data_IF_965960119906
#
_entry.id   IF_965960119906
#
_cell.length_a   1.000
_cell.length_b   1.000
_cell.length_c   1.000
_cell.angle_alpha   90.00
_cell.angle_beta   90.00
_cell.angle_gamma   90.00
#
_symmetry.space_group_name_H-M   'P 1'
#
loop_
_entity.id
_entity.type
_entity.pdbx_description
1 polymer ?
#
# COMPACT_ATOMS: atom_id res chain seq x y z
N UNK A 1 -34.39 13.95 -9.33
CA UNK A 1 -32.88 14.65 -9.75
C UNK A 1 -31.61 14.47 -8.78
N UNK A 2 -31.37 13.15 -8.63
CA UNK A 2 -30.76 12.27 -7.60
C UNK A 2 -29.22 12.87 -8.15
N UNK A 3 -28.98 14.17 -7.92
CA UNK A 3 -27.17 14.35 -8.00
C UNK A 3 -26.73 14.24 -6.44
N UNK A 4 -26.50 13.52 -6.10
CA UNK A 4 -25.75 13.12 -4.60
C UNK A 4 -24.30 13.37 -5.16
N UNK A 5 -23.59 14.93 -4.61
CA UNK A 5 -22.71 15.56 -4.62
C UNK A 5 -21.96 14.73 -3.84
N UNK A 6 -20.82 13.33 -4.70
CA UNK A 6 -19.80 12.52 -3.88
C UNK A 6 -19.08 13.84 -3.19
N UNK A 7 -18.55 14.12 -1.98
CA UNK A 7 -17.39 15.04 -1.05
C UNK A 7 -16.30 13.94 -2.17
N UNK A 8 -15.51 15.04 -2.74
CA UNK A 8 -14.07 15.10 -3.21
C UNK A 8 -13.37 14.77 -2.42
N UNK A 9 -12.29 13.91 -1.87
CA UNK A 9 -11.66 13.99 -0.92
C UNK A 9 -10.51 15.02 -0.75
N UNK A 10 -10.44 16.04 0.44
CA UNK A 10 -9.92 17.06 -0.08
C UNK A 10 -7.82 16.05 0.47
N UNK A 11 -6.91 16.64 -0.40
CA UNK A 11 -6.28 15.91 -0.54
C UNK A 11 -5.81 15.89 0.77
N UNK A 12 -5.22 15.10 1.49
CA UNK A 12 -4.49 15.55 2.81
C UNK A 12 -3.01 15.38 2.77
N UNK A 13 -1.94 16.27 2.67
CA UNK A 13 -0.89 16.35 2.53
C UNK A 13 0.32 15.86 3.23
N UNK A 14 -0.19 15.78 4.74
CA UNK A 14 0.40 15.88 5.73
C UNK A 14 0.12 13.74 5.72
N UNK A 15 -1.20 13.16 5.19
CA UNK A 15 -0.98 12.09 5.30
C UNK A 15 -0.32 11.33 4.38
N UNK A 16 0.08 12.21 3.19
CA UNK A 16 0.85 11.93 1.96
C UNK A 16 2.41 11.80 2.51
N UNK A 17 2.68 12.83 2.74
CA UNK A 17 4.10 13.00 3.68
C UNK A 17 4.82 11.99 4.80
N UNK A 18 3.48 11.62 5.37
CA UNK A 18 3.53 10.47 6.38
C UNK A 18 3.81 9.14 5.97
N UNK A 19 2.85 8.37 4.51
CA UNK A 19 2.89 8.01 3.84
C UNK A 19 4.30 7.27 3.06
N UNK A 20 4.85 9.03 2.35
CA UNK A 20 6.40 8.81 2.09
C UNK A 20 7.62 8.03 3.05
N UNK A 21 7.35 8.67 4.30
CA UNK A 21 8.64 8.32 5.27
C UNK A 21 8.27 7.20 5.70
N UNK A 22 6.95 6.32 5.96
CA UNK A 22 6.85 5.37 6.24
C UNK A 22 7.15 3.91 5.16
N UNK A 23 6.83 4.18 3.76
CA UNK A 23 7.24 3.66 2.57
C UNK A 23 8.81 3.55 2.63
N UNK A 24 9.26 4.44 2.88
CA UNK A 24 11.43 4.83 3.01
C UNK A 24 11.47 3.75 4.32
N UNK A 25 10.96 3.57 5.04
CA UNK A 25 11.13 3.05 6.50
C UNK A 25 10.88 1.80 6.23
N UNK A 26 9.77 1.28 5.47
CA UNK A 26 9.28 -0.02 4.96
C UNK A 26 10.32 -0.64 4.03
N UNK A 27 10.73 0.20 3.25
CA UNK A 27 11.85 -0.60 2.49
C UNK A 27 13.43 -0.91 2.66
N UNK A 28 13.92 -0.06 3.94
CA UNK A 28 14.43 -0.06 4.45
C UNK A 28 14.57 -1.88 5.78
N UNK A 29 13.37 -1.68 6.07
CA UNK A 29 13.02 -3.73 6.55
C UNK A 29 12.50 -4.35 5.98
N UNK A 30 12.06 -4.06 4.96
CA UNK A 30 10.83 -5.21 4.39
C UNK A 30 12.28 -6.04 3.46
N UNK A 31 11.53 -7.74 3.59
CA UNK A 31 11.66 -8.64 2.93
C UNK A 31 11.49 -8.23 1.34
N UNK A 32 12.03 -8.04 0.30
CA UNK A 32 11.58 -8.30 -1.08
C UNK A 32 11.89 -9.65 -2.09
N UNK A 33 11.39 -10.27 -2.17
CA UNK A 33 11.09 -11.54 -2.72
C UNK A 33 10.44 -11.13 -4.52
N UNK A 34 11.18 -11.21 -5.15
CA UNK A 34 11.09 -11.24 -6.53
C UNK A 34 11.44 -12.79 -7.28
N UNK A 35 10.78 -12.46 -8.53
CA UNK A 35 10.46 -13.96 -8.87
C UNK A 35 10.01 -14.95 -8.48
N UNK A 36 9.45 -15.08 -7.52
CA UNK A 36 8.89 -16.15 -6.51
C UNK A 36 7.81 -16.73 -7.43
N UNK A 37 8.05 -18.24 -7.35
CA UNK A 37 7.48 -19.66 -8.19
C UNK A 37 6.27 -19.94 -7.63
N UNK A 38 6.10 -19.58 -6.48
CA UNK A 38 4.93 -20.45 -5.69
C UNK A 38 4.03 -19.93 -6.77
N UNK A 39 3.21 -20.29 -6.30
CA UNK A 39 1.26 -20.12 -6.99
C UNK A 39 0.17 -20.62 -6.11
N UNK A 40 0.72 -21.07 -4.83
CA UNK A 40 -0.87 -20.90 -3.95
C UNK A 40 0.00 -19.92 -2.45
N UNK A 41 -1.20 -19.18 -1.99
CA UNK A 41 -0.88 -18.63 -1.03
C UNK A 41 -0.07 -19.16 0.13
N UNK A 42 -0.99 -20.24 0.91
CA UNK A 42 -0.04 -21.20 1.19
C UNK A 42 1.36 -21.03 1.62
N UNK A 43 1.82 -21.35 -0.23
CA UNK A 43 3.31 -22.14 0.12
C UNK A 43 4.31 -20.69 -0.09
N UNK A 44 3.56 -19.28 -0.50
CA UNK A 44 4.00 -17.72 -0.56
C UNK A 44 4.10 -17.36 0.82
N UNK A 45 3.20 -18.00 2.49
CA UNK A 45 3.35 -17.19 3.32
C UNK A 45 3.94 -18.08 4.76
N UNK A 46 4.11 -18.91 3.64
CA UNK A 46 4.91 -20.31 4.55
C UNK A 46 6.32 -20.07 4.32
N UNK A 47 6.93 -19.21 3.95
CA UNK A 47 8.47 -18.08 4.41
C UNK A 47 8.29 -17.28 4.46
#
# INVERSE_FOLDING_TARGET
MYAKHEKIPMKDFGSEIRATMDIDHLLNKAVLLLDLQETSLEEIFAK
#
